data_IF_538116193579
#
_entry.id   IF_538116193579
#
_cell.length_a   1.000
_cell.length_b   1.000
_cell.length_c   1.000
_cell.angle_alpha   90.00
_cell.angle_beta   90.00
_cell.angle_gamma   90.00
#
_symmetry.space_group_name_H-M   'P 1'
#
loop_
_entity.id
_entity.type
_entity.pdbx_description
1 polymer ?
#
# COMPACT_ATOMS: atom_id res chain seq x y z
N UNK A 1 -25.11 23.38 -3.49
CA UNK A 1 -24.66 22.19 -2.79
C UNK A 1 -23.26 21.62 -2.75
N UNK A 2 -22.65 21.59 -2.16
CA UNK A 2 -21.23 21.40 -2.30
C UNK A 2 -21.11 19.86 -2.65
N UNK A 3 -20.84 19.53 -3.90
CA UNK A 3 -20.46 18.04 -4.52
C UNK A 3 -18.98 17.83 -3.62
N UNK A 4 -19.47 16.82 -2.61
CA UNK A 4 -18.30 16.23 -2.40
C UNK A 4 -17.37 15.41 -2.91
N UNK A 5 -16.34 15.85 -3.63
CA UNK A 5 -15.53 15.20 -4.51
C UNK A 5 -14.60 14.28 -4.21
N UNK A 6 -14.01 13.86 -3.15
CA UNK A 6 -13.29 12.52 -2.53
C UNK A 6 -14.68 11.89 -3.08
N UNK A 7 -15.74 11.93 -2.38
CA UNK A 7 -16.88 10.11 -2.44
C UNK A 7 -17.38 10.31 -4.27
N UNK A 8 -17.63 11.65 -5.06
CA UNK A 8 -17.40 11.52 -6.63
C UNK A 8 -15.82 10.45 -7.17
N UNK A 9 -14.83 10.44 -6.68
CA UNK A 9 -13.62 10.08 -7.31
C UNK A 9 -13.86 8.73 -6.75
N UNK A 10 -14.16 8.39 -5.59
CA UNK A 10 -14.33 6.92 -5.23
C UNK A 10 -15.16 6.00 -6.36
N UNK A 11 -16.47 6.76 -6.48
CA UNK A 11 -17.82 5.95 -7.10
C UNK A 11 -16.96 5.88 -8.89
N UNK A 12 -16.31 7.07 -9.15
CA UNK A 12 -15.42 6.79 -10.45
C UNK A 12 -14.59 6.11 -10.60
N UNK A 13 -13.34 5.54 -9.82
CA UNK A 13 -12.37 4.55 -9.59
C UNK A 13 -13.42 3.04 -9.67
N UNK A 14 -13.98 2.75 -8.62
CA UNK A 14 -14.84 1.86 -8.79
C UNK A 14 -16.11 1.51 -10.06
N UNK A 15 -16.47 2.20 -10.62
CA UNK A 15 -16.91 2.11 -11.69
C UNK A 15 -15.80 1.84 -12.99
N UNK A 16 -14.69 2.35 -12.78
CA UNK A 16 -13.15 2.55 -13.87
C UNK A 16 -13.22 0.91 -14.13
N UNK A 17 -12.61 0.50 -12.43
CA UNK A 17 -12.43 -0.88 -12.14
C UNK A 17 -13.24 -2.02 -12.94
N UNK A 18 -14.43 -1.96 -12.41
CA UNK A 18 -15.87 -3.05 -13.11
C UNK A 18 -15.89 -2.86 -14.38
N UNK A 19 -15.63 -1.79 -15.16
CA UNK A 19 -15.72 -1.71 -16.28
C UNK A 19 -14.76 -2.15 -17.32
N UNK A 20 -13.25 -2.24 -17.21
CA UNK A 20 -12.19 -2.19 -16.94
C UNK A 20 -11.80 -3.81 -17.26
N UNK A 21 -11.66 -4.63 -15.75
CA UNK A 21 -11.32 -5.52 -14.81
C UNK A 21 -12.43 -6.87 -15.69
N UNK A 22 -13.53 -6.47 -14.60
CA UNK A 22 -14.61 -7.57 -14.48
C UNK A 22 -15.66 -7.18 -15.79
N UNK A 23 -15.97 -6.59 -16.80
CA UNK A 23 -16.74 -6.01 -17.50
C UNK A 23 -16.29 -6.73 -19.12
N UNK A 24 -15.24 -6.05 -19.12
CA UNK A 24 -14.26 -6.09 -20.19
C UNK A 24 -14.13 -5.63 -21.42
N UNK A 25 -15.28 -4.22 -20.79
CA UNK A 25 -15.64 -3.21 -21.77
C UNK A 25 -14.84 -2.32 -22.26
N UNK A 26 -14.26 -2.29 -22.56
CA UNK A 26 -12.80 -1.61 -22.92
C UNK A 26 -13.24 -0.13 -23.73
N UNK A 27 -13.83 -0.33 -24.45
CA UNK A 27 -14.77 1.09 -25.33
C UNK A 27 -15.16 1.79 -24.29
N UNK A 28 -16.48 1.18 -23.61
CA UNK A 28 -16.69 1.99 -22.29
C UNK A 28 -15.59 2.52 -21.15
N UNK A 29 -14.53 1.75 -21.21
CA UNK A 29 -13.62 1.86 -20.32
C UNK A 29 -12.55 3.10 -20.33
N UNK A 30 -12.40 3.69 -21.83
CA UNK A 30 -11.79 4.64 -22.57
C UNK A 30 -11.71 5.66 -21.63
N UNK A 31 -13.15 5.93 -21.55
CA UNK A 31 -13.67 7.40 -20.85
C UNK A 31 -13.49 7.66 -19.22
N UNK A 32 -12.66 6.45 -18.84
CA UNK A 32 -12.19 6.65 -17.19
C UNK A 32 -10.75 7.27 -17.20
N UNK A 33 -10.09 6.70 -18.27
CA UNK A 33 -8.46 7.05 -17.80
C UNK A 33 -8.35 8.45 -19.42
N UNK A 34 -7.44 9.22 -18.48
CA UNK A 34 -7.05 9.80 -19.41
C UNK A 34 -5.34 9.46 -20.24
N UNK A 35 -5.37 10.25 -21.69
CA UNK A 35 -4.65 9.88 -22.79
C UNK A 35 -3.34 9.37 -22.01
N UNK A 36 -2.98 10.81 -21.62
CA UNK A 36 -1.65 10.90 -20.48
C UNK A 36 -1.55 10.21 -19.56
N UNK A 37 -1.93 9.10 -19.37
CA UNK A 37 -2.33 8.58 -18.23
C UNK A 37 -0.80 7.84 -17.41
N UNK A 38 -0.44 8.14 -16.61
CA UNK A 38 0.97 7.32 -16.01
C UNK A 38 0.63 6.51 -15.42
N UNK A 39 1.80 6.00 -15.58
CA UNK A 39 1.60 4.01 -15.18
C UNK A 39 2.82 4.08 -14.20
N UNK A 40 2.71 3.74 -13.04
CA UNK A 40 4.20 3.53 -12.02
C UNK A 40 4.20 1.75 -11.69
N UNK A 41 3.33 0.96 -12.14
CA UNK A 41 3.32 -0.73 -11.86
C UNK A 41 4.78 -1.10 -12.37
N UNK A 42 5.33 -1.81 -11.48
CA UNK A 42 6.28 -2.77 -12.25
C UNK A 42 5.77 -3.26 -13.24
N UNK A 43 4.94 -4.14 -13.64
CA UNK A 43 4.80 -5.11 -14.50
C UNK A 43 3.29 -4.95 -15.44
N UNK A 44 3.33 -3.27 -15.61
CA UNK A 44 2.23 -2.43 -16.68
C UNK A 44 3.22 -2.13 -17.78
N UNK A 45 2.99 -2.08 -18.85
CA UNK A 45 3.78 -1.33 -19.78
C UNK A 45 3.05 0.11 -19.59
N UNK A 46 3.64 1.61 -19.96
CA UNK A 46 3.38 2.76 -19.68
C UNK A 46 2.51 3.59 -20.25
N UNK A 47 1.51 4.36 -19.89
CA UNK A 47 0.39 4.69 -20.62
C UNK A 47 -0.90 3.63 -19.98
N UNK A 48 -2.10 4.34 -20.48
CA UNK A 48 -3.34 3.76 -20.72
C UNK A 48 -3.87 2.74 -21.75
N UNK A 49 -2.61 2.06 -22.48
CA UNK A 49 -2.43 1.17 -23.69
C UNK A 49 -1.73 -0.10 -23.17
N UNK A 50 -1.09 0.14 -22.32
CA UNK A 50 -0.59 -0.73 -21.74
C UNK A 50 -1.08 -1.61 -20.59
N UNK A 51 -1.53 -0.53 -19.76
CA UNK A 51 -3.11 -1.38 -18.73
C UNK A 51 -4.08 -1.70 -19.53
N UNK A 52 -4.50 -1.87 -20.91
CA UNK A 52 -5.75 -2.02 -21.81
C UNK A 52 -4.94 -3.07 -21.99
N UNK A 53 -3.55 -3.07 -22.38
CA UNK A 53 -3.36 -4.24 -23.28
C UNK A 53 -3.04 -5.88 -22.29
N UNK A 54 -2.59 -5.65 -20.86
CA UNK A 54 -2.27 -6.47 -19.77
C UNK A 54 -3.91 -6.98 -19.63
N UNK A 55 -4.86 -6.31 -19.43
CA UNK A 55 -6.34 -7.16 -19.44
C UNK A 55 -6.63 -7.52 -20.47
N UNK A 56 -6.49 -7.23 -21.51
CA UNK A 56 -6.68 -8.32 -23.09
C UNK A 56 -6.12 -9.35 -22.97
N UNK A 57 -4.73 -9.24 -22.32
CA UNK A 57 -3.86 -10.95 -22.79
C UNK A 57 -4.38 -11.53 -21.43
N UNK A 58 -4.90 -10.97 -20.48
CA UNK A 58 -5.03 -11.64 -18.76
C UNK A 58 -6.33 -12.67 -19.31
N UNK A 59 -6.61 -13.81 -18.93
CA UNK A 59 -7.62 -14.95 -18.97
C UNK A 59 -8.75 -14.44 -18.88
N UNK A 60 -10.30 -14.66 -19.46
CA UNK A 60 -11.54 -14.28 -19.50
C UNK A 60 -11.72 -14.50 -17.42
N UNK A 61 -11.45 -15.20 -16.96
CA UNK A 61 -11.65 -15.35 -15.38
C UNK A 61 -11.02 -14.78 -14.61
N UNK A 62 -10.28 -13.21 -15.34
CA UNK A 62 -9.52 -12.15 -14.43
C UNK A 62 -11.03 -11.62 -13.97
N UNK A 63 -10.85 -10.93 -12.01
CA UNK A 63 -12.25 -10.62 -11.57
C UNK A 63 -11.27 -9.73 -10.65
N UNK A 64 -12.05 -8.72 -10.69
CA UNK A 64 -11.27 -7.49 -9.63
C UNK A 64 -12.37 -7.51 -8.73
N UNK A 65 -11.69 -7.59 -7.25
CA UNK A 65 -12.66 -7.43 -5.65
C UNK A 65 -11.98 -6.40 -5.08
N UNK A 66 -13.33 -5.07 -4.81
CA UNK A 66 -12.46 -4.37 -3.85
C UNK A 66 -13.09 -4.44 -2.23
N UNK A 67 -12.47 -4.30 -1.32
CA UNK A 67 -12.33 -4.39 0.06
C UNK A 67 -12.68 -2.82 0.82
N UNK A 68 -11.74 -2.23 0.41
CA UNK A 68 -11.55 -1.01 1.58
C UNK A 68 -11.56 0.53 0.14
N UNK A 69 -11.90 1.11 0.22
CA UNK A 69 -11.61 2.52 -0.13
C UNK A 69 -11.99 4.21 -0.07
N UNK A 70 -10.52 4.40 0.16
CA UNK A 70 -10.57 5.86 0.50
C UNK A 70 -9.93 7.03 -0.29
N UNK A 71 -10.64 7.85 -0.31
CA UNK A 71 -10.37 9.44 -1.44
C UNK A 71 -10.14 10.60 -0.35
N UNK A 72 -9.13 11.57 -0.58
CA UNK A 72 -8.84 12.71 -0.85
C UNK A 72 -8.47 13.49 -1.59
N UNK A 73 -8.81 14.71 -1.77
CA UNK A 73 -8.52 15.26 -3.24
C UNK A 73 -8.55 14.87 -3.90
N UNK A 74 -8.04 14.82 -5.10
CA UNK A 74 -7.53 14.31 -6.11
C UNK A 74 -6.97 13.02 -6.26
N UNK A 75 -7.42 12.01 -4.63
CA UNK A 75 -6.55 10.48 -4.80
C UNK A 75 -7.02 9.95 -4.32
N UNK A 76 -7.16 8.67 -4.54
CA UNK A 76 -8.34 7.39 -4.07
C UNK A 76 -7.34 6.06 -4.01
N UNK A 77 -7.48 5.39 -3.03
CA UNK A 77 -6.96 4.52 -2.31
C UNK A 77 -7.57 3.53 -2.34
N UNK A 78 -7.28 2.34 -3.20
CA UNK A 78 -8.25 1.03 -3.05
C UNK A 78 -7.00 -0.35 -2.29
N UNK A 79 -8.06 -1.10 -1.19
CA UNK A 79 -7.57 -2.29 -1.58
C UNK A 79 -8.02 -3.52 -2.08
N UNK A 80 -7.34 -4.11 -2.65
CA UNK A 80 -8.13 -4.49 -3.98
C UNK A 80 -7.88 -6.34 -3.84
N UNK A 81 -8.04 -6.99 -4.90
CA UNK A 81 -8.19 -8.53 -5.23
C UNK A 81 -8.14 -8.81 -6.29
N UNK A 82 -7.29 -9.11 -6.94
CA UNK A 82 -7.36 -10.02 -8.16
C UNK A 82 -7.29 -11.62 -8.27
N UNK A 83 -8.32 -11.73 -8.74
CA UNK A 83 -8.70 -13.21 -9.03
C UNK A 83 -8.62 -13.97 -10.25
N UNK A 84 -8.36 -15.04 -10.74
CA UNK A 84 -8.65 -15.39 -12.59
C UNK A 84 -7.66 -14.74 -13.37
N UNK A 85 -6.41 -14.41 -12.66
CA UNK A 85 -5.25 -13.81 -13.54
C UNK A 85 -4.11 -14.28 -14.36
N UNK A 86 -4.53 -16.04 -14.00
CA UNK A 86 -3.47 -16.74 -14.97
C UNK A 86 -2.67 -17.52 -13.78
N UNK A 87 -2.46 -16.74 -12.50
CA UNK A 87 -1.52 -17.68 -11.73
C UNK A 87 -2.22 -17.99 -10.94
N UNK A 88 -1.25 -19.28 -10.19
CA UNK A 88 -1.91 -20.26 -8.92
C UNK A 88 -2.71 -19.46 -7.65
N UNK A 89 -1.96 -17.97 -7.46
CA UNK A 89 -3.19 -17.69 -6.22
C UNK A 89 -3.32 -16.26 -6.93
N UNK A 90 -4.12 -15.64 -6.34
CA UNK A 90 -5.05 -14.30 -6.33
C UNK A 90 -3.72 -13.32 -5.65
N UNK A 91 -3.78 -11.94 -6.16
CA UNK A 91 -2.76 -11.05 -5.84
C UNK A 91 -4.06 -10.20 -4.84
N UNK A 92 -3.32 -9.65 -3.78
CA UNK A 92 -4.52 -8.65 -2.45
C UNK A 92 -3.21 -7.46 -3.71
N UNK A 93 -3.93 -6.23 -3.89
CA UNK A 93 -3.03 -5.09 -4.29
C UNK A 93 -3.57 -3.68 -3.27
N UNK A 94 -2.44 -2.71 -3.15
CA UNK A 94 -2.95 -1.73 -2.60
C UNK A 94 -2.73 -0.84 -4.09
N UNK A 95 -3.66 -0.10 -4.28
CA UNK A 95 -3.76 0.80 -5.52
C UNK A 95 -3.88 2.44 -4.89
N UNK A 96 -3.16 3.08 -5.73
CA UNK A 96 -3.21 4.74 -5.46
C UNK A 96 -3.05 5.47 -6.59
N UNK A 97 -4.61 5.89 -6.80
CA UNK A 97 -4.75 6.64 -8.46
C UNK A 97 -4.96 8.09 -7.90
N UNK A 98 -4.19 8.90 -8.81
CA UNK A 98 -4.81 10.44 -8.91
C UNK A 98 -5.62 10.96 -10.17
N UNK A 99 -6.59 11.60 -9.81
CA UNK A 99 -7.84 11.94 -10.73
C UNK A 99 -7.04 13.34 -10.95
N UNK A 100 -7.55 13.66 -12.45
CA UNK A 100 -7.46 15.18 -12.87
C UNK A 100 -8.30 15.44 -14.29
N UNK A 101 -9.62 16.06 -13.46
CA UNK A 101 -10.36 16.66 -14.68
C UNK A 101 -11.41 15.81 -14.91
N UNK A 102 -11.65 15.02 -13.91
CA UNK A 102 -12.55 13.65 -13.65
C UNK A 102 -12.30 12.45 -14.22
N UNK A 103 -10.39 12.64 -14.40
CA UNK A 103 -10.24 11.31 -15.26
C UNK A 103 -8.98 10.52 -14.20
N UNK A 104 -8.97 9.06 -14.37
CA UNK A 104 -8.00 8.76 -14.01
C UNK A 104 -6.44 8.98 -14.58
N UNK A 105 -5.82 9.39 -13.98
CA UNK A 105 -3.92 10.35 -14.80
C UNK A 105 -2.89 9.27 -13.93
N UNK A 106 -3.10 9.26 -13.06
CA UNK A 106 -1.82 8.32 -12.80
C UNK A 106 -1.91 7.25 -11.87
N UNK A 107 -1.37 6.17 -11.80
CA UNK A 107 -1.00 5.15 -10.81
C UNK A 107 -0.29 4.48 -10.39
N UNK A 108 0.32 4.31 -9.01
CA UNK A 108 0.59 3.49 -7.98
C UNK A 108 0.10 2.14 -8.05
N UNK A 109 0.63 1.00 -7.70
CA UNK A 109 0.14 -0.10 -7.07
C UNK A 109 1.17 -1.12 -6.10
N UNK A 110 1.01 -1.86 -5.32
CA UNK A 110 1.69 -2.91 -4.45
C UNK A 110 1.17 -4.21 -4.49
N UNK A 111 1.90 -5.23 -5.01
CA UNK A 111 0.77 -6.47 -5.25
C UNK A 111 1.46 -7.23 -4.71
N UNK A 112 0.73 -8.44 -4.26
CA UNK A 112 1.03 -9.33 -3.09
C UNK A 112 0.18 -11.02 -3.11
N UNK A 113 1.27 -11.77 -3.47
CA UNK A 113 0.28 -13.11 -3.83
C UNK A 113 -0.27 -13.21 -2.31
N UNK A 114 -1.88 -13.49 -2.85
CA UNK A 114 -2.48 -13.82 -1.50
C UNK A 114 -2.23 -15.50 -0.87
N UNK A 115 -2.02 -15.36 0.56
CA UNK A 115 -1.88 -15.96 1.54
C UNK A 115 -2.73 -17.16 1.53
N UNK A 116 -3.51 -18.14 1.49
CA UNK A 116 -4.76 -18.62 1.94
C UNK A 116 -5.11 -18.87 3.91
N UNK A 117 -6.14 -18.50 4.03
CA UNK A 117 -6.28 -18.58 5.52
C UNK A 117 -5.46 -19.98 5.93
N UNK A 118 -5.53 -21.09 5.51
CA UNK A 118 -5.38 -22.42 5.74
C UNK A 118 -3.46 -21.73 5.99
N UNK A 119 -3.19 -21.62 5.27
CA UNK A 119 -1.24 -21.24 5.05
C UNK A 119 -0.77 -20.03 5.74
N UNK A 120 -2.05 -19.12 6.04
CA UNK A 120 -2.07 -18.02 7.45
C UNK A 120 -1.54 -18.05 8.51
N UNK A 121 -0.48 -17.68 9.12
CA UNK A 121 0.03 -17.90 10.35
C UNK A 121 -1.25 -17.54 11.30
N UNK A 122 -1.43 -16.60 10.90
CA UNK A 122 -2.79 -16.40 11.93
C UNK A 122 -4.28 -16.85 11.85
N UNK A 123 -4.29 -17.84 10.61
CA UNK A 123 -5.76 -18.49 10.18
C UNK A 123 -6.71 -17.72 9.84
N UNK A 124 -6.24 -16.39 9.37
CA UNK A 124 -7.21 -15.07 8.53
C UNK A 124 -7.12 -14.83 7.44
N UNK A 125 -7.79 -14.57 6.43
CA UNK A 125 -7.63 -14.66 5.23
C UNK A 125 -7.25 -13.25 4.71
N UNK A 126 -6.36 -13.01 3.93
CA UNK A 126 -5.26 -11.52 3.58
C UNK A 126 -6.55 -10.54 3.00
N UNK A 127 -8.01 -10.66 2.15
CA UNK A 127 -8.95 -10.64 1.65
C UNK A 127 -10.31 -11.15 2.01
N UNK A 128 -11.25 -10.42 2.46
CA UNK A 128 -12.21 -10.81 2.56
C UNK A 128 -13.96 -9.25 4.12
N UNK A 129 -14.52 -10.15 3.64
CA UNK A 129 -15.83 -8.88 4.55
C UNK A 129 -15.32 -9.07 6.12
N UNK A 130 -14.21 -9.94 6.49
CA UNK A 130 -14.17 -9.72 7.79
C UNK A 130 -13.54 -8.51 9.15
N UNK A 131 -13.77 -7.21 8.31
CA UNK A 131 -13.37 -6.30 9.38
C UNK A 131 -14.62 -6.34 10.11
N UNK A 132 -14.28 -7.06 11.10
CA UNK A 132 -15.18 -6.79 12.39
C UNK A 132 -15.71 -5.20 12.35
N UNK A 133 -17.02 -5.14 12.85
CA UNK A 133 -17.54 -4.05 12.91
C UNK A 133 -16.81 -3.09 14.11
N UNK A 134 -16.66 -3.68 15.09
CA UNK A 134 -15.71 -3.21 16.15
C UNK A 134 -14.49 -2.28 15.63
N UNK A 135 -13.90 -2.62 14.33
CA UNK A 135 -12.78 -1.88 14.01
C UNK A 135 -12.57 -0.86 12.78
N UNK A 136 -14.07 -0.57 12.88
CA UNK A 136 -14.77 0.26 12.04
C UNK A 136 -15.72 1.04 13.14
N UNK A 137 -15.11 1.62 14.00
CA UNK A 137 -15.51 2.69 14.53
C UNK A 137 -15.38 4.14 13.77
N UNK A 138 -16.17 4.04 13.18
CA UNK A 138 -16.61 5.33 12.46
C UNK A 138 -16.35 6.16 13.39
N UNK A 139 -15.16 7.12 13.55
CA UNK A 139 -14.51 8.33 14.62
C UNK A 139 -16.04 9.22 14.35
N UNK A 140 -17.07 8.99 14.73
CA UNK A 140 -17.86 9.79 14.49
C UNK A 140 -17.16 11.17 14.75
N UNK A 141 -17.53 11.75 13.54
CA UNK A 141 -16.48 13.51 13.39
C UNK A 141 -16.79 14.37 14.55
N UNK A 142 -16.67 13.95 15.66
CA UNK A 142 -16.08 14.93 16.82
C UNK A 142 -15.04 15.79 16.46
N UNK A 143 -15.43 16.86 16.05
CA UNK A 143 -14.75 17.99 15.34
C UNK A 143 -13.03 17.88 15.70
N UNK A 144 -12.33 16.81 15.12
CA UNK A 144 -10.65 16.66 15.04
C UNK A 144 -10.30 17.49 13.99
N UNK A 145 -9.31 18.50 14.15
CA UNK A 145 -9.00 19.32 12.87
C UNK A 145 -8.17 18.73 12.28
N UNK A 146 -8.71 17.99 10.77
CA UNK A 146 -7.74 17.71 9.84
C UNK A 146 -6.48 17.64 10.41
N UNK A 147 -4.90 16.35 10.66
CA UNK A 147 -4.12 16.67 10.42
C UNK A 147 -3.22 17.27 9.03
N UNK A 148 -2.67 18.11 9.48
CA UNK A 148 -1.82 18.92 8.01
C UNK A 148 -0.84 17.95 7.89
N UNK A 149 -0.17 18.14 6.35
CA UNK A 149 0.66 17.47 5.93
C UNK A 149 2.49 17.35 6.59
N UNK A 150 2.55 18.55 7.17
CA UNK A 150 3.32 18.50 7.87
C UNK A 150 3.57 18.13 9.23
N UNK A 151 2.25 18.23 10.09
CA UNK A 151 2.35 17.62 11.29
C UNK A 151 2.32 15.99 11.10
N UNK A 152 1.36 15.45 10.17
CA UNK A 152 1.88 14.28 9.43
C UNK A 152 3.23 13.57 9.67
N UNK A 153 3.99 14.66 8.58
CA UNK A 153 5.42 14.12 8.20
C UNK A 153 6.49 14.04 9.55
N UNK A 154 5.87 15.19 10.38
CA UNK A 154 6.56 14.77 11.89
C UNK A 154 6.48 13.71 12.83
N UNK A 155 4.59 13.11 12.94
CA UNK A 155 4.66 12.30 13.09
C UNK A 155 4.85 10.67 12.84
N UNK A 156 5.32 10.89 11.43
CA UNK A 156 5.97 9.45 11.10
C UNK A 156 7.36 9.75 11.03
N UNK A 157 7.98 10.56 11.14
CA UNK A 157 9.51 10.85 10.63
C UNK A 157 10.36 9.86 11.86
N UNK A 158 9.78 9.46 13.00
CA UNK A 158 11.00 8.77 13.72
C UNK A 158 11.07 7.31 13.27
N UNK A 159 9.69 6.72 12.83
CA UNK A 159 9.03 5.73 12.53
C UNK A 159 10.29 5.21 10.70
N UNK A 160 10.27 6.50 10.18
CA UNK A 160 10.93 6.43 8.92
C UNK A 160 12.36 6.16 9.23
N UNK A 161 12.77 7.13 10.26
CA UNK A 161 13.94 7.31 10.84
C UNK A 161 14.52 5.86 10.94
N UNK A 162 13.94 5.02 11.81
CA UNK A 162 13.84 3.82 12.43
C UNK A 162 14.30 2.78 11.14
N UNK A 163 13.71 2.68 9.82
CA UNK A 163 13.47 2.04 8.76
C UNK A 163 15.13 2.58 8.25
N UNK A 164 16.18 3.43 8.42
CA UNK A 164 17.01 4.03 7.54
C UNK A 164 17.88 3.53 8.52
N UNK A 165 18.82 2.79 7.88
CA UNK A 165 19.91 2.01 8.05
C UNK A 165 19.82 1.54 10.14
N UNK A 166 19.05 0.76 10.33
CA UNK A 166 18.53 0.21 11.64
C UNK A 166 19.65 -0.31 12.60
N UNK A 167 20.76 -1.08 11.63
CA UNK A 167 21.81 -1.31 12.51
C UNK A 167 22.83 -0.38 13.07
N UNK A 168 22.44 0.84 12.67
CA UNK A 168 22.96 2.04 13.09
C UNK A 168 22.15 2.82 14.35
N UNK A 169 21.21 1.86 14.91
CA UNK A 169 20.25 3.09 15.22
C UNK A 169 19.54 2.63 16.56
N UNK A 170 18.84 3.34 17.67
CA UNK A 170 18.29 2.62 18.59
C UNK A 170 16.82 2.80 18.39
N UNK A 171 16.73 1.75 17.65
CA UNK A 171 15.15 1.39 16.72
C UNK A 171 14.39 1.52 17.91
N UNK A 172 14.00 0.92 19.06
CA UNK A 172 13.50 0.69 19.71
C UNK A 172 12.85 2.23 20.22
N UNK A 173 14.35 2.98 20.76
CA UNK A 173 14.05 4.48 20.94
C UNK A 173 12.93 5.44 19.56
N UNK A 174 13.36 5.04 18.43
CA UNK A 174 12.52 5.72 17.59
C UNK A 174 11.17 5.30 17.71
N UNK A 175 10.93 3.92 17.59
CA UNK A 175 9.44 3.47 17.66
C UNK A 175 8.92 4.19 19.21
N UNK A 176 9.40 4.05 20.36
CA UNK A 176 9.02 4.63 20.87
C UNK A 176 8.38 6.24 20.95
N UNK A 177 9.18 6.75 20.23
CA UNK A 177 9.35 8.25 19.83
C UNK A 177 7.60 8.45 18.69
N UNK A 178 7.89 7.51 17.87
CA UNK A 178 7.22 7.43 17.09
C UNK A 178 5.50 7.20 17.75
N UNK A 179 4.96 5.78 18.41
CA UNK A 179 4.27 4.49 17.84
C UNK A 179 3.01 5.11 19.82
N UNK A 180 1.98 4.98 19.65
CA UNK A 180 1.72 4.80 21.13
C UNK A 180 2.24 3.08 22.16
N UNK A 181 2.00 2.98 22.85
CA UNK A 181 2.15 2.07 23.73
C UNK A 181 1.18 0.68 23.64
N UNK A 182 0.08 0.78 22.97
CA UNK A 182 -0.37 0.12 22.17
C UNK A 182 -0.54 -0.06 20.71
N UNK A 183 0.61 -0.04 19.84
CA UNK A 183 0.90 0.28 18.95
C UNK A 183 0.33 -1.27 18.16
N UNK A 184 -0.04 -1.07 17.01
CA UNK A 184 0.05 -2.40 15.87
C UNK A 184 0.60 -2.56 14.73
N UNK A 185 0.79 -2.64 14.15
CA UNK A 185 1.41 -3.20 12.69
C UNK A 185 1.09 -4.77 11.82
N UNK A 186 0.17 -4.02 11.00
CA UNK A 186 -0.57 -5.19 10.29
C UNK A 186 0.48 -5.65 9.01
N UNK A 187 0.68 -6.53 9.21
CA UNK A 187 0.70 -6.90 7.75
C UNK A 187 -0.14 -8.25 7.06
N UNK A 188 -1.14 -8.23 7.65
CA UNK A 188 -2.23 -8.61 7.01
C UNK A 188 -3.61 -7.87 7.73
N UNK A 189 -4.56 -7.96 7.51
CA UNK A 189 -5.85 -7.36 8.57
C UNK A 189 -6.34 -7.95 9.77
N UNK A 190 -5.25 -8.70 10.13
CA UNK A 190 -5.72 -9.64 11.33
C UNK A 190 -4.24 -9.70 11.85
N UNK A 191 -3.08 -9.87 11.63
CA UNK A 191 -1.78 -9.95 11.76
C UNK A 191 -0.98 -9.23 12.15
N UNK A 192 -0.63 -8.60 13.20
CA UNK A 192 0.14 -7.83 13.55
C UNK A 192 1.21 -8.18 14.37
N UNK A 193 1.59 -7.20 14.68
CA UNK A 193 3.17 -6.96 15.62
C UNK A 193 3.03 -6.21 16.58
N UNK A 194 3.46 -6.12 17.84
CA UNK A 194 3.88 -5.05 18.93
C UNK A 194 5.25 -4.27 17.86
N UNK A 195 5.07 -3.15 18.79
CA UNK A 195 6.45 -2.11 18.55
C UNK A 195 7.85 -2.27 19.41
N UNK A 196 7.62 -3.45 19.80
CA UNK A 196 9.03 -4.49 20.38
C UNK A 196 8.82 -5.11 19.56
N UNK A 197 8.33 -6.15 18.98
CA UNK A 197 8.36 -7.36 17.56
C UNK A 197 8.72 -6.47 16.31
N UNK A 198 8.10 -5.27 16.29
CA UNK A 198 8.47 -4.35 14.98
C UNK A 198 9.90 -4.12 15.12
N UNK A 199 10.23 -3.78 16.30
CA UNK A 199 11.63 -3.80 16.47
C UNK A 199 12.73 -4.55 16.17
N UNK A 200 12.38 -5.95 16.48
CA UNK A 200 13.15 -7.21 16.09
C UNK A 200 13.22 -7.44 14.37
N UNK A 201 12.14 -6.56 14.13
CA UNK A 201 11.85 -7.29 12.36
C UNK A 201 13.16 -5.84 11.95
N UNK A 202 13.23 -4.84 12.60
CA UNK A 202 13.27 -3.88 11.71
C UNK A 202 15.38 -4.13 11.84
N UNK A 203 15.57 -4.10 13.11
CA UNK A 203 16.87 -4.13 13.63
C UNK A 203 17.65 -5.71 12.39
N UNK A 204 16.83 -6.93 12.65
CA UNK A 204 17.16 -7.99 11.51
C UNK A 204 17.01 -7.83 10.10
N UNK A 205 16.39 -6.58 9.74
CA UNK A 205 16.20 -6.06 8.51
C UNK A 205 17.52 -5.27 8.17
N UNK A 206 18.09 -4.29 8.84
CA UNK A 206 19.28 -3.62 8.89
C UNK A 206 20.69 -4.76 9.20
N UNK A 207 20.35 -5.92 9.86
CA UNK A 207 21.78 -7.05 9.78
C UNK A 207 21.59 -7.62 8.06
N UNK A 208 20.60 -8.05 7.05
CA UNK A 208 20.73 -8.44 6.41
C UNK A 208 20.74 -6.68 5.11
N UNK A 209 19.92 -5.89 5.35
CA UNK A 209 20.81 -4.93 4.17
C UNK A 209 21.13 -3.57 4.73
N UNK A 210 22.12 -3.48 5.15
CA UNK A 210 22.57 -2.79 6.06
C UNK A 210 22.93 -1.30 5.77
N UNK A 211 22.57 -0.85 3.93
CA UNK A 211 22.61 0.05 3.39
C UNK A 211 21.01 0.44 3.56
N UNK A 212 20.12 0.02 3.94
CA UNK A 212 18.29 0.49 3.90
C UNK A 212 17.88 1.74 3.96
N UNK A 213 17.58 2.12 2.83
CA UNK A 213 17.35 3.27 2.78
C UNK A 213 15.53 3.21 2.50
N UNK A 214 14.82 4.06 3.65
CA UNK A 214 13.06 4.60 3.38
C UNK A 214 13.13 5.95 2.57
N UNK A 215 12.36 5.99 1.35
CA UNK A 215 12.07 7.59 1.44
C UNK A 215 10.44 7.60 0.91
N UNK A 216 10.25 9.23 1.90
CA UNK A 216 8.84 9.41 2.00
C UNK A 216 8.73 10.10 0.78
N UNK A 217 8.36 9.31 -0.81
CA UNK A 217 7.89 10.57 -1.86
C UNK A 217 6.80 11.08 -2.03
N UNK A 218 5.16 10.49 -0.88
CA UNK A 218 4.43 11.50 -0.71
C UNK A 218 3.60 10.92 0.27
N UNK A 219 2.62 11.95 0.78
CA UNK A 219 2.11 12.04 2.16
C UNK A 219 0.51 12.61 2.08
N UNK A 220 -0.49 11.99 2.40
CA UNK A 220 -1.57 12.59 2.39
C UNK A 220 -2.45 12.51 3.81
N UNK A 221 -3.54 12.92 4.23
CA UNK A 221 -3.84 13.11 5.16
C UNK A 221 -5.42 13.02 5.79
N UNK A 222 -5.96 11.89 6.12
CA UNK A 222 -7.27 11.87 5.88
C UNK A 222 -7.78 11.72 7.65
N UNK A 223 -8.37 12.89 7.91
CA UNK A 223 -9.21 13.00 9.19
C UNK A 223 -7.34 12.62 10.48
N UNK A 224 -7.78 11.44 11.01
CA UNK A 224 -6.73 11.14 12.07
C UNK A 224 -5.88 10.26 11.41
N UNK A 225 -5.57 10.06 10.09
CA UNK A 225 -5.29 9.37 9.53
C UNK A 225 -4.14 9.48 8.28
N UNK A 226 -2.95 8.94 8.25
CA UNK A 226 -1.95 9.21 7.33
C UNK A 226 -1.47 8.19 6.15
N UNK A 227 -1.73 8.27 4.73
CA UNK A 227 -1.52 7.51 3.56
C UNK A 227 -0.09 8.47 3.58
N UNK A 228 0.91 7.20 3.48
CA UNK A 228 2.76 7.38 2.67
C UNK A 228 2.98 6.77 1.67
N UNK A 229 3.50 6.95 0.77
CA UNK A 229 3.79 6.44 -0.33
C UNK A 229 5.29 6.56 -0.22
N UNK A 230 5.62 5.41 0.05
CA UNK A 230 7.39 5.37 0.53
C UNK A 230 7.87 4.59 -1.10
N UNK A 231 9.31 4.79 -0.73
CA UNK A 231 10.59 4.05 -1.89
C UNK A 231 11.34 4.00 -0.87
N UNK A 232 11.85 2.31 -0.73
CA UNK A 232 12.58 1.52 -0.11
C UNK A 232 14.00 1.40 -0.98
N UNK A 233 15.21 1.40 -0.77
CA UNK A 233 16.34 0.53 -1.53
C UNK A 233 17.65 0.24 -0.69
N UNK A 234 18.20 -0.50 -1.01
CA UNK A 234 19.39 -1.27 -0.29
C UNK A 234 19.80 -2.35 -0.97
N UNK A 235 21.20 -3.16 -0.62
CA UNK A 235 22.06 -4.24 -1.33
C UNK A 235 22.25 -5.06 0.23
N UNK A 236 21.00 -6.16 -0.15
CA UNK A 236 21.09 -6.83 0.69
C UNK A 236 22.65 -8.32 0.44
N UNK A 237 23.55 -8.17 2.40
CA UNK A 237 24.47 -8.90 2.38
C UNK A 237 24.11 -10.38 2.64
N UNK A 238 23.08 -10.25 2.89
CA UNK A 238 22.14 -12.15 3.68
C UNK A 238 21.08 -12.08 2.86
N UNK A 239 20.52 -13.57 3.25
CA UNK A 239 19.07 -13.87 2.61
C UNK A 239 18.73 -13.51 2.99
N UNK A 240 17.72 -12.56 1.96
CA UNK A 240 16.28 -11.90 2.49
C UNK A 240 14.91 -12.83 1.19
N UNK A 241 14.37 -12.85 2.43
CA UNK A 241 12.88 -13.35 2.07
C UNK A 241 13.05 -14.88 0.58
N UNK A 242 14.02 -15.30 0.92
CA UNK A 242 15.16 -16.91 0.44
C UNK A 242 15.51 -16.26 -0.96
N UNK A 243 15.99 -15.36 -1.22
CA UNK A 243 16.60 -14.74 -2.38
C UNK A 243 18.48 -14.97 -1.74
N UNK A 244 19.56 -15.11 -2.31
CA UNK A 244 20.77 -15.16 -1.85
C UNK A 244 21.00 -13.59 -2.21
N UNK A 245 22.08 -13.53 -1.65
CA UNK A 245 22.78 -11.94 -1.59
C UNK A 245 23.46 -12.04 -3.21
N UNK A 246 23.57 -11.16 -3.97
CA UNK A 246 24.24 -11.32 -5.27
C UNK A 246 25.05 -9.70 -5.22
N UNK A 247 25.22 -9.31 -4.28
CA UNK A 247 25.86 -7.38 -4.31
C UNK A 247 24.84 -6.74 -5.12
N UNK A 248 24.09 -7.08 -6.16
CA UNK A 248 22.60 -6.46 -6.62
C UNK A 248 21.84 -5.43 -5.45
N UNK A 249 21.49 -4.28 -5.73
CA UNK A 249 20.57 -3.63 -5.15
C UNK A 249 19.36 -3.69 -5.36
N UNK A 250 18.34 -3.44 -4.64
CA UNK A 250 17.03 -3.34 -5.30
C UNK A 250 16.32 -1.98 -5.04
N UNK A 251 15.12 -1.06 -5.90
CA UNK A 251 14.25 -0.45 -5.38
C UNK A 251 13.08 -0.70 -5.52
N UNK A 252 12.42 -0.96 -4.85
CA UNK A 252 10.84 -1.11 -4.55
C UNK A 252 10.08 -0.03 -3.67
N UNK A 253 8.71 0.49 -4.08
CA UNK A 253 7.67 0.79 -3.28
C UNK A 253 7.01 0.60 -2.37
N UNK A 254 6.52 1.23 -1.41
CA UNK A 254 5.52 0.70 -0.16
C UNK A 254 4.29 1.87 0.09
N UNK A 255 3.80 1.09 0.03
CA UNK A 255 2.41 2.32 0.54
C UNK A 255 1.84 1.87 2.33
N UNK A 256 2.04 2.74 3.25
CA UNK A 256 1.60 2.70 4.42
C UNK A 256 0.47 3.39 4.89
N UNK A 257 -0.59 2.85 5.40
CA UNK A 257 -1.72 3.47 6.04
C UNK A 257 -1.56 3.77 7.65
N UNK A 258 -1.52 4.51 7.86
CA UNK A 258 -1.15 5.01 9.61
C UNK A 258 -2.93 5.51 10.29
N UNK A 259 -3.03 5.18 11.23
CA UNK A 259 -4.01 5.55 12.35
C UNK A 259 -3.21 6.31 13.21
N UNK A 260 -3.82 7.92 13.63
CA UNK A 260 -2.89 8.45 14.75
C UNK A 260 -3.95 9.41 15.66
N UNK A 261 -3.61 8.60 17.12
CA UNK A 261 -4.13 8.96 18.48
C UNK A 261 -2.97 9.57 19.15
N UNK A 262 -3.88 10.45 20.05
CA UNK A 262 -2.93 11.61 20.92
C UNK A 262 -1.66 12.05 20.24
N UNK A 263 -1.57 12.33 18.59
CA UNK A 263 -0.37 12.77 18.11
C UNK A 263 0.49 11.72 18.41
N UNK A 264 0.58 10.21 18.13
CA UNK A 264 1.55 9.61 17.56
C UNK A 264 0.99 8.22 16.92
N UNK A 265 1.42 7.57 16.46
CA UNK A 265 1.18 6.30 15.56
C UNK A 265 -0.12 5.33 16.14
N UNK A 266 -1.07 4.38 16.30
CA UNK A 266 -1.56 4.12 16.67
C UNK A 266 -2.05 2.87 16.27
N UNK A 267 -1.98 2.26 14.72
CA UNK A 267 -1.52 1.37 13.85
C UNK A 267 -1.16 1.79 12.52
N UNK A 268 -0.37 1.07 11.80
CA UNK A 268 -0.19 0.73 10.32
C UNK A 268 -0.67 0.01 9.89
N UNK A 269 -0.80 -0.36 8.16
CA UNK A 269 -1.23 -1.04 7.29
C UNK A 269 -0.19 -0.60 6.52
N UNK A 270 0.67 -1.87 6.26
CA UNK A 270 1.72 -1.56 5.16
C UNK A 270 1.76 -2.30 4.34
N UNK A 271 1.92 -2.13 3.42
CA UNK A 271 2.10 -3.18 1.86
C UNK A 271 3.63 -2.70 1.28
N UNK A 272 4.57 -3.44 1.08
CA UNK A 272 5.76 -3.43 -0.11
C UNK A 272 5.94 -4.48 -0.98
N UNK A 273 6.32 -4.24 -2.27
CA UNK A 273 6.49 -4.87 -3.76
C UNK A 273 8.18 -5.58 -3.46
N UNK A 274 7.91 -6.29 -2.49
CA UNK A 274 9.16 -7.71 -2.22
C UNK A 274 9.45 -8.31 -3.47
N UNK A 275 8.14 -9.20 -3.89
CA UNK A 275 8.24 -9.61 -5.72
C UNK A 275 9.08 -8.98 -6.40
N UNK A 276 9.01 -7.66 -6.62
CA UNK A 276 9.61 -6.58 -7.51
C UNK A 276 11.02 -6.66 -6.98
N UNK A 277 11.47 -6.12 -5.88
CA UNK A 277 12.81 -6.31 -5.42
C UNK A 277 13.75 -7.32 -5.31
N UNK A 278 13.05 -9.08 -5.07
CA UNK A 278 13.62 -9.90 -5.26
C UNK A 278 13.85 -10.36 -6.74
N UNK A 279 13.10 -10.08 -7.75
CA UNK A 279 13.18 -10.06 -8.90
C UNK A 279 14.60 -9.69 -9.24
N UNK A 280 14.96 -7.84 -8.80
CA UNK A 280 15.95 -7.49 -9.27
C UNK A 280 17.02 -7.51 -8.74
N UNK A 281 17.42 -8.51 -7.31
CA UNK A 281 18.47 -9.40 -6.98
C UNK A 281 18.64 -10.66 -7.62
N UNK A 282 17.88 -10.96 -8.14
CA UNK A 282 18.32 -12.26 -8.45
C UNK A 282 18.52 -12.42 -9.85
N UNK A 283 17.90 -11.37 -10.81
CA UNK A 283 18.83 -11.07 -12.23
C UNK A 283 20.64 -10.57 -12.04
#
# INVERSE_FOLDING_TARGET
>A
MSTNLPEQNKQLVLQAFDTLFNRRDYQAAERFWSETYIQHSAHIEPGRDGLFNLVRAAPDSLRYENALIFAEGDYVMLHGRFTGNGQPRALIAADVLRLADGLLEEHWDVLQNEVTKEESKSGRPMFGASFAESDHQSVSAGAVSPLTVTEARMIVAPLYDALNQPGKKDVGALLTQATNRDYRSYSTNEDWLTREQLADVFRTLGSTVPDLRWTIKDIRTFADQILVRGEATGTPVRELYGAKPTGKSFKTMAVDLFTVKNGKLASAYHVENWVGALEQIRK
#
